data_IF_901552389380
#
_entry.id   IF_901552389380
#
_cell.length_a   1.000
_cell.length_b   1.000
_cell.length_c   1.000
_cell.angle_alpha   90.00
_cell.angle_beta   90.00
_cell.angle_gamma   90.00
#
_symmetry.space_group_name_H-M   'P 1'
#
loop_
_entity.id
_entity.type
_entity.pdbx_description
1 polymer ?
#
# COMPACT_ATOMS: atom_id res chain seq x y z
N UNK A 1 -7.19 7.72 12.05
CA UNK A 1 -6.53 7.15 10.86
C UNK A 1 -5.72 7.89 9.71
N UNK A 2 -7.29 8.19 8.89
CA UNK A 2 -6.25 8.71 7.48
C UNK A 2 -5.87 10.07 7.64
N UNK A 3 -6.13 10.85 8.57
CA UNK A 3 -5.58 12.33 9.12
C UNK A 3 -3.79 12.17 9.68
N UNK A 4 -3.81 11.36 10.40
CA UNK A 4 -2.30 10.57 10.82
C UNK A 4 -1.93 10.96 9.62
N UNK A 5 -2.32 9.81 8.88
CA UNK A 5 -1.07 9.37 7.70
C UNK A 5 -0.91 10.33 6.54
N UNK A 6 -2.25 11.22 6.43
CA UNK A 6 -1.62 12.39 5.53
C UNK A 6 -0.69 13.72 6.30
N UNK A 7 -0.85 13.64 7.83
CA UNK A 7 0.26 14.07 8.76
C UNK A 7 1.40 14.11 8.38
N UNK A 8 1.57 12.36 8.59
CA UNK A 8 2.75 11.84 8.14
C UNK A 8 3.59 12.19 6.60
N UNK A 9 2.54 11.81 5.97
CA UNK A 9 3.15 12.36 4.34
C UNK A 9 3.65 13.53 4.24
N UNK A 10 3.56 14.16 5.05
CA UNK A 10 4.11 15.93 5.02
C UNK A 10 5.29 15.67 6.33
N UNK A 11 4.57 15.23 7.30
CA UNK A 11 5.82 15.73 8.52
C UNK A 11 7.19 14.83 8.06
N UNK A 12 6.80 13.87 7.91
CA UNK A 12 8.19 12.47 7.40
C UNK A 12 9.24 12.83 6.62
N UNK A 13 8.90 12.72 5.38
CA UNK A 13 9.98 13.56 4.64
C UNK A 13 10.64 15.14 4.72
N UNK A 14 9.95 16.11 4.91
CA UNK A 14 10.32 17.44 5.54
C UNK A 14 11.21 17.18 6.88
N UNK A 15 10.77 16.42 7.58
CA UNK A 15 11.54 16.07 9.06
C UNK A 15 13.21 15.50 8.67
N UNK A 16 12.88 14.34 7.40
CA UNK A 16 14.20 13.52 7.33
C UNK A 16 15.24 14.51 6.66
N UNK A 17 14.63 15.40 5.53
CA UNK A 17 15.26 16.92 4.91
C UNK A 17 15.86 17.91 5.59
N UNK A 18 15.03 17.92 6.66
CA UNK A 18 15.36 19.35 7.53
C UNK A 18 16.59 18.44 8.51
N UNK A 19 16.59 17.24 8.89
CA UNK A 19 17.59 16.77 9.71
C UNK A 19 18.88 16.26 9.80
N UNK A 20 18.46 15.40 8.19
CA UNK A 20 20.06 14.72 7.80
C UNK A 20 21.28 15.37 8.17
N UNK A 21 21.51 16.55 7.93
CA UNK A 21 22.82 17.30 7.86
C UNK A 21 23.00 17.68 8.95
N UNK A 22 22.31 17.80 10.37
CA UNK A 22 22.29 18.03 11.84
C UNK A 22 23.19 18.22 12.11
N UNK A 23 23.80 16.94 12.39
CA UNK A 23 24.71 15.76 13.09
C UNK A 23 26.36 15.69 12.01
N UNK A 24 27.12 15.33 12.43
CA UNK A 24 28.57 15.11 11.39
C UNK A 24 28.22 13.90 10.67
N UNK A 25 27.60 12.96 11.16
CA UNK A 25 27.42 11.93 10.18
C UNK A 25 25.90 11.89 9.28
N UNK A 26 26.01 11.74 7.65
CA UNK A 26 25.08 11.81 6.92
C UNK A 26 23.97 11.09 7.80
N UNK A 27 22.66 11.39 7.89
CA UNK A 27 21.55 11.00 8.23
C UNK A 27 21.22 10.82 9.74
N UNK A 28 22.71 11.07 10.34
CA UNK A 28 22.45 10.59 11.59
C UNK A 28 21.31 11.34 12.52
N UNK A 29 21.06 12.87 12.24
CA UNK A 29 20.35 13.52 12.84
C UNK A 29 18.63 13.43 12.28
N UNK A 30 18.53 12.50 11.56
CA UNK A 30 17.25 12.29 10.77
C UNK A 30 17.05 10.96 11.72
N UNK A 31 17.76 10.03 11.53
CA UNK A 31 17.51 9.02 12.76
C UNK A 31 17.18 9.27 13.91
N UNK A 32 18.09 10.18 14.64
CA UNK A 32 17.63 11.21 16.32
C UNK A 32 16.42 11.34 15.98
N UNK A 33 15.95 12.73 15.31
CA UNK A 33 14.49 12.91 15.12
C UNK A 33 13.33 12.10 15.29
N UNK A 34 13.94 11.11 14.45
CA UNK A 34 12.59 9.75 14.28
C UNK A 34 12.75 8.97 15.59
N UNK A 35 13.71 8.50 16.02
CA UNK A 35 13.99 7.83 17.56
C UNK A 35 12.67 9.20 18.93
N UNK A 36 13.21 10.48 18.90
CA UNK A 36 12.35 11.90 19.75
C UNK A 36 10.63 11.31 19.52
N UNK A 37 10.26 11.16 17.66
CA UNK A 37 8.76 11.25 17.40
C UNK A 37 8.08 9.50 17.95
N UNK A 38 8.89 8.89 18.06
CA UNK A 38 8.81 7.46 18.33
C UNK A 38 8.19 7.30 19.66
N UNK A 39 9.35 8.08 20.45
CA UNK A 39 9.30 8.56 22.44
C UNK A 39 8.13 8.67 22.26
N UNK A 40 7.91 9.80 21.90
CA UNK A 40 6.83 11.10 22.08
C UNK A 40 5.43 10.18 21.65
N UNK A 41 5.35 9.35 20.80
CA UNK A 41 4.75 8.39 20.44
C UNK A 41 4.04 7.35 21.68
N UNK A 42 5.04 6.65 22.24
CA UNK A 42 5.75 5.71 23.61
C UNK A 42 4.59 6.50 24.53
N UNK A 43 5.14 8.06 25.12
CA UNK A 43 4.55 8.94 25.90
C UNK A 43 2.75 9.14 25.87
N UNK A 44 2.69 8.89 24.18
CA UNK A 44 0.73 9.66 24.14
C UNK A 44 0.31 8.31 24.05
N UNK A 45 0.87 6.80 23.80
CA UNK A 45 0.21 5.86 23.97
C UNK A 45 0.10 5.40 25.22
N UNK A 46 1.14 5.66 26.18
CA UNK A 46 1.01 5.56 27.75
C UNK A 46 -0.04 6.40 28.77
N UNK A 47 -0.67 7.24 28.10
CA UNK A 47 -1.61 8.05 28.33
C UNK A 47 -2.73 7.91 28.41
N UNK A 48 -3.01 7.07 27.44
CA UNK A 48 -4.02 6.36 27.08
C UNK A 48 -4.65 4.91 27.87
N UNK A 49 -5.67 5.30 28.14
CA UNK A 49 -6.59 4.01 29.13
C UNK A 49 -7.42 3.63 28.08
N UNK A 50 -6.50 2.28 28.23
CA UNK A 50 -7.45 1.38 27.21
C UNK A 50 -8.57 0.42 28.45
N UNK A 51 -9.68 0.07 27.84
CA UNK A 51 -10.52 -0.76 28.59
C UNK A 51 -9.94 -2.28 28.81
N UNK A 52 -9.97 -2.55 29.51
CA UNK A 52 -9.92 -4.38 29.76
C UNK A 52 -10.22 -4.85 28.72
N UNK A 53 -9.67 -5.87 28.03
CA UNK A 53 -10.80 -7.31 27.10
C UNK A 53 -12.00 -7.85 27.89
N UNK A 54 -12.83 -7.63 27.48
CA UNK A 54 -13.83 -8.91 27.87
C UNK A 54 -13.05 -10.32 28.37
N UNK A 55 -13.51 -10.96 29.24
CA UNK A 55 -13.00 -12.05 29.81
C UNK A 55 -13.64 -13.05 28.67
N UNK A 56 -12.19 -13.68 27.69
CA UNK A 56 -12.02 -14.37 26.85
C UNK A 56 -12.76 -15.76 26.98
N UNK A 57 -14.11 -15.86 26.81
CA UNK A 57 -14.96 -16.88 26.85
C UNK A 57 -14.18 -18.08 26.80
N UNK A 58 -14.09 -19.14 27.35
CA UNK A 58 -14.01 -20.64 27.40
C UNK A 58 -13.21 -20.94 25.71
N UNK A 59 -12.12 -20.98 24.92
CA UNK A 59 -11.78 -21.20 24.01
C UNK A 59 -12.82 -22.42 23.58
N UNK A 60 -13.66 -21.71 22.87
CA UNK A 60 -14.43 -22.92 22.33
C UNK A 60 -14.09 -23.48 20.39
N UNK A 61 -14.09 -24.08 20.19
CA UNK A 61 -12.81 -25.19 19.31
C UNK A 61 -13.36 -24.26 18.18
N UNK A 62 -12.31 -23.94 17.68
CA UNK A 62 -12.17 -22.96 16.50
C UNK A 62 -12.76 -23.28 15.41
N UNK A 63 -14.29 -22.45 15.62
CA UNK A 63 -15.63 -22.03 14.79
C UNK A 63 -15.09 -21.83 13.73
N UNK A 64 -16.02 -21.81 12.67
CA UNK A 64 -16.05 -21.64 11.27
C UNK A 64 -14.77 -22.46 9.86
N UNK A 65 -14.61 -21.49 8.88
CA UNK A 65 -14.16 -22.44 7.62
C UNK A 65 -12.47 -22.21 7.91
N UNK A 66 -11.66 -23.26 7.65
CA UNK A 66 -9.78 -22.73 7.48
C UNK A 66 -9.84 -21.81 6.52
N UNK A 67 -8.68 -21.81 6.49
CA UNK A 67 -7.85 -20.70 5.81
C UNK A 67 -7.82 -21.01 3.82
N UNK A 68 -7.82 -22.47 3.73
CA UNK A 68 -7.87 -22.73 2.91
C UNK A 68 -9.34 -23.17 2.08
N UNK A 69 -10.45 -23.56 3.02
CA UNK A 69 -11.77 -22.86 2.43
C UNK A 69 -12.73 -21.46 1.75
N UNK A 70 -11.17 -20.48 3.05
CA UNK A 70 -11.85 -19.17 2.61
C UNK A 70 -10.99 -18.98 1.10
N UNK A 71 -10.30 -19.33 1.28
CA UNK A 71 -8.97 -19.02 0.03
C UNK A 71 -10.11 -19.47 -1.46
N UNK A 72 -10.99 -20.62 -1.28
CA UNK A 72 -11.77 -21.16 -1.88
C UNK A 72 -12.82 -20.10 -2.82
N UNK A 73 -13.14 -19.24 -1.56
CA UNK A 73 -13.92 -18.46 -1.58
C UNK A 73 -13.80 -17.62 -2.42
N UNK A 74 -14.58 -16.98 -4.19
CA UNK A 74 -14.42 -16.40 -4.68
C UNK A 74 -13.99 -14.76 -4.70
N UNK A 75 -14.45 -14.27 -3.95
CA UNK A 75 -15.04 -12.99 -3.14
C UNK A 75 -13.53 -12.49 -2.36
N UNK A 76 -13.31 -13.82 -1.83
CA UNK A 76 -11.78 -13.62 -0.73
C UNK A 76 -10.91 -14.17 -1.06
N UNK A 77 -10.58 -14.96 -2.12
CA UNK A 77 -9.50 -14.69 -3.12
C UNK A 77 -9.40 -13.46 -3.98
N UNK A 78 -10.24 -12.74 -4.58
CA UNK A 78 -10.24 -11.69 -5.32
C UNK A 78 -9.58 -10.70 -4.36
N UNK A 79 -10.25 -10.53 -3.18
CA UNK A 79 -9.97 -9.86 -1.88
C UNK A 79 -8.30 -9.86 -1.68
N UNK A 80 -7.99 -10.96 -1.41
CA UNK A 80 -6.87 -11.19 -1.24
C UNK A 80 -5.75 -11.43 -1.23
N UNK A 81 -6.00 -11.56 -3.30
CA UNK A 81 -4.88 -11.13 -4.52
C UNK A 81 -5.26 -9.30 -4.50
N UNK A 82 -6.30 -9.12 -5.05
CA UNK A 82 -5.48 -7.71 -4.75
C UNK A 82 -5.09 -6.71 -3.91
N UNK A 83 -5.65 -7.14 -2.61
CA UNK A 83 -5.03 -6.60 -1.44
C UNK A 83 -3.33 -6.82 -1.33
N UNK A 84 -2.85 -8.07 -1.70
CA UNK A 84 -1.09 -8.51 -1.71
C UNK A 84 -0.48 -7.98 -3.24
N UNK A 85 -1.17 -8.30 -4.16
CA UNK A 85 -0.79 -7.61 -5.69
C UNK A 85 -0.44 -6.26 -5.45
N UNK A 86 -1.46 -5.35 -5.52
CA UNK A 86 -1.79 -4.04 -5.06
C UNK A 86 -0.79 -3.68 -4.06
N UNK A 87 -0.34 -4.26 -2.93
CA UNK A 87 0.25 -3.90 -1.99
C UNK A 87 2.00 -3.63 -2.17
N UNK A 88 1.99 -5.03 -3.47
CA UNK A 88 3.30 -5.85 -3.64
C UNK A 88 3.72 -4.47 -5.08
N UNK A 89 3.17 -4.00 -6.45
CA UNK A 89 2.91 -3.59 -6.59
C UNK A 89 3.94 -1.88 -6.20
N UNK A 90 2.72 -1.29 -5.58
CA UNK A 90 2.73 -0.17 -4.65
C UNK A 90 4.41 -0.44 -3.72
N UNK A 91 4.60 -1.20 -3.12
CA UNK A 91 5.93 -1.01 -2.56
C UNK A 91 7.02 -1.20 -3.56
N UNK A 92 6.65 -2.20 -4.49
CA UNK A 92 7.70 -2.44 -5.32
C UNK A 92 8.49 -1.09 -6.24
N UNK A 93 7.46 -0.64 -6.94
CA UNK A 93 7.58 0.94 -7.56
C UNK A 93 7.69 2.00 -6.46
N UNK A 94 7.75 2.30 -5.07
CA UNK A 94 7.77 3.18 -4.35
C UNK A 94 9.12 2.91 -4.35
N UNK A 95 9.62 2.10 -3.46
CA UNK A 95 10.64 1.70 -3.18
C UNK A 95 12.30 2.13 -4.31
N UNK A 96 11.65 1.52 -5.66
CA UNK A 96 12.95 1.65 -6.01
C UNK A 96 12.80 3.55 -6.75
N UNK A 97 11.57 4.04 -6.72
CA UNK A 97 11.69 5.35 -7.53
C UNK A 97 12.97 6.25 -6.46
N UNK A 98 13.34 6.84 -5.21
CA UNK A 98 14.76 7.37 -5.01
C UNK A 98 15.85 6.85 -6.10
N UNK A 99 15.78 5.78 -5.87
CA UNK A 99 17.22 5.08 -6.47
C UNK A 99 17.17 5.24 -8.09
N UNK A 100 15.71 5.14 -8.75
CA UNK A 100 16.30 5.91 -10.05
C UNK A 100 15.92 6.97 -10.48
N UNK A 101 15.58 7.69 -9.12
CA UNK A 101 15.85 9.62 -9.28
C UNK A 101 17.37 9.47 -9.20
N UNK A 102 17.93 9.02 -7.93
CA UNK A 102 19.17 9.17 -8.43
C UNK A 102 19.84 9.02 -9.00
N UNK A 103 20.04 7.67 -9.87
CA UNK A 103 20.63 7.63 -11.39
C UNK A 103 20.45 8.63 -12.30
N UNK A 104 19.22 9.42 -12.17
CA UNK A 104 18.77 10.33 -13.16
C UNK A 104 19.66 11.70 -12.52
N UNK A 105 19.83 11.50 -12.03
CA UNK A 105 21.01 12.87 -10.99
C UNK A 105 19.99 13.82 -10.35
N UNK A 106 19.18 13.68 -9.50
CA UNK A 106 18.01 14.00 -9.02
C UNK A 106 18.52 14.39 -7.49
N UNK A 107 18.29 15.79 -6.54
CA UNK A 107 18.59 16.07 -5.66
C UNK A 107 17.73 14.59 -4.23
N UNK A 108 17.68 14.93 -3.34
CA UNK A 108 17.45 13.84 -2.20
C UNK A 108 15.59 14.68 -1.92
N UNK A 109 16.23 16.18 -1.88
CA UNK A 109 14.68 16.75 -1.58
C UNK A 109 13.42 16.62 -3.34
N UNK A 110 13.96 16.31 -3.97
CA UNK A 110 13.38 16.07 -5.62
C UNK A 110 12.44 14.52 -4.83
N UNK A 111 13.32 13.70 -4.60
CA UNK A 111 13.12 12.07 -4.59
C UNK A 111 11.78 12.50 -2.99
N UNK A 112 12.46 13.07 -1.97
CA UNK A 112 11.45 13.17 -0.87
C UNK A 112 9.92 13.95 -1.41
N UNK A 113 10.23 14.59 -2.39
CA UNK A 113 8.81 15.54 -2.71
C UNK A 113 7.92 14.88 -3.56
N UNK A 114 8.62 13.71 -4.11
CA UNK A 114 7.95 12.61 -5.13
C UNK A 114 6.75 11.73 -3.95
N UNK A 115 7.58 11.32 -3.25
CA UNK A 115 7.24 10.33 -2.16
C UNK A 115 6.44 10.98 -1.25
N UNK A 116 6.30 12.51 -0.67
CA UNK A 116 5.27 13.41 -0.33
C UNK A 116 3.93 13.62 -1.13
N UNK A 117 4.25 13.44 -2.64
CA UNK A 117 2.55 13.43 -3.27
C UNK A 117 2.03 12.37 -3.10
N UNK A 118 2.98 11.03 -3.03
CA UNK A 118 2.70 9.61 -3.47
C UNK A 118 1.94 9.15 -2.13
N UNK A 119 2.36 9.48 -0.75
CA UNK A 119 1.74 9.21 0.13
C UNK A 119 0.78 9.66 0.55
N UNK A 120 0.43 11.19 -0.25
CA UNK A 120 -0.67 11.88 0.14
C UNK A 120 -1.76 10.97 -1.35
N UNK A 121 -1.22 10.51 -2.11
CA UNK A 121 -2.09 10.04 -2.72
C UNK A 121 -2.52 8.72 -2.49
N UNK A 122 -1.76 7.80 -1.20
CA UNK A 122 -2.48 7.04 -0.59
C UNK A 122 -3.85 7.16 0.12
N UNK A 123 -3.17 8.15 1.00
CA UNK A 123 -4.48 8.43 1.82
C UNK A 123 -5.56 9.70 1.89
N UNK A 124 -4.95 10.40 0.96
CA UNK A 124 -6.19 11.95 0.68
C UNK A 124 -7.46 10.75 0.38
N UNK A 125 -7.52 10.41 -0.70
CA UNK A 125 -8.66 9.80 -1.59
C UNK A 125 -9.32 9.33 -0.46
N UNK A 126 -8.84 8.26 0.24
CA UNK A 126 -9.45 7.72 1.77
C UNK A 126 -10.75 8.45 1.70
N UNK A 127 -10.52 9.64 1.77
CA UNK A 127 -11.97 10.60 2.57
C UNK A 127 -13.10 10.09 2.02
N UNK A 128 -12.89 9.77 0.48
CA UNK A 128 -13.99 9.53 -0.74
C UNK A 128 -14.36 8.09 -1.16
N UNK A 129 -13.22 7.25 -1.14
CA UNK A 129 -13.47 5.63 -1.35
C UNK A 129 -14.44 5.18 -0.99
N UNK A 130 -14.70 5.57 0.23
CA UNK A 130 -15.84 4.81 0.83
C UNK A 130 -16.95 5.33 0.32
N UNK A 131 -17.25 6.45 -0.13
CA UNK A 131 -18.59 7.04 -0.61
C UNK A 131 -18.67 6.07 -2.14
N UNK A 132 -17.19 6.31 -2.96
CA UNK A 132 -17.45 5.86 -4.02
C UNK A 132 -17.69 3.91 -4.35
N UNK A 133 -17.30 3.81 -3.32
CA UNK A 133 -17.90 1.67 -3.18
C UNK A 133 -19.43 2.10 -2.65
N UNK A 134 -19.91 3.11 -2.26
CA UNK A 134 -21.33 2.11 -1.43
C UNK A 134 -22.12 3.16 -2.49
N UNK A 135 -21.49 3.90 -3.39
CA UNK A 135 -22.34 4.17 -4.87
C UNK A 135 -22.09 3.64 -6.02
N UNK A 136 -20.78 3.30 -6.14
CA UNK A 136 -20.59 2.54 -7.48
C UNK A 136 -20.41 0.62 -7.38
N UNK A 137 -20.57 0.29 -6.17
CA UNK A 137 -19.73 -1.06 -5.89
C UNK A 137 -18.56 -1.32 -5.71
N UNK A 138 -17.84 -2.10 -4.81
CA UNK A 138 -16.70 -2.23 -4.49
C UNK A 138 -15.51 -2.54 -5.92
N UNK A 139 -16.22 -3.45 -6.77
CA UNK A 139 -15.29 -4.05 -7.66
C UNK A 139 -15.23 -2.92 -9.21
N UNK A 140 -16.17 -1.99 -9.30
CA UNK A 140 -15.90 -0.59 -10.14
C UNK A 140 -14.40 0.19 -9.44
N UNK A 141 -14.83 0.30 -8.10
CA UNK A 141 -14.00 0.99 -7.48
C UNK A 141 -11.92 0.34 -7.58
N UNK A 142 -12.33 -0.82 -7.51
CA UNK A 142 -10.95 -2.17 -7.50
C UNK A 142 -10.57 -1.53 -8.52
N UNK A 143 -11.67 -2.02 -9.95
CA UNK A 143 -10.89 -1.53 -11.41
C UNK A 143 -10.55 -0.19 -11.86
N UNK A 144 -11.18 0.93 -11.00
CA UNK A 144 -10.30 2.20 -10.84
C UNK A 144 -9.01 1.86 -10.74
N UNK A 145 -8.91 1.22 -9.15
CA UNK A 145 -7.63 1.09 -9.21
C UNK A 145 -6.48 0.41 -9.83
N UNK A 146 -6.97 -0.54 -10.86
CA UNK A 146 -6.04 -1.36 -11.11
C UNK A 146 -6.04 -0.22 -12.68
N UNK A 147 -6.90 0.59 -13.58
CA UNK A 147 -6.89 1.37 -14.17
C UNK A 147 -5.56 2.51 -13.99
N UNK A 148 -5.38 3.42 -12.77
CA UNK A 148 -4.75 4.37 -12.00
C UNK A 148 -3.64 3.16 -12.38
N UNK A 149 -3.04 1.96 -11.45
CA UNK A 149 -1.92 1.51 -11.42
C UNK A 149 -1.57 0.99 -13.18
N UNK A 150 -1.95 0.74 -13.89
CA UNK A 150 -1.57 1.26 -15.26
C UNK A 150 -1.42 2.37 -16.23
N UNK A 151 -2.08 3.19 -15.63
CA UNK A 151 -1.54 4.89 -15.93
C UNK A 151 -0.28 5.33 -15.25
N UNK A 152 -0.03 5.06 -13.80
CA UNK A 152 1.25 5.25 -13.32
C UNK A 152 2.59 4.01 -14.50
N UNK A 153 2.17 3.12 -14.30
CA UNK A 153 3.62 2.56 -15.56
C UNK A 153 3.43 3.15 -16.83
N UNK A 154 2.63 3.44 -17.12
CA UNK A 154 2.09 4.25 -18.60
C UNK A 154 3.16 5.57 -18.57
N UNK A 155 3.04 6.27 -17.57
CA UNK A 155 3.65 7.73 -17.37
C UNK A 155 5.50 7.33 -16.60
N UNK A 156 5.03 6.79 -16.21
CA UNK A 156 6.41 5.92 -15.66
C UNK A 156 7.53 5.74 -16.61
N UNK A 157 6.90 5.14 -18.14
CA UNK A 157 7.71 4.51 -19.20
C UNK A 157 8.02 5.86 -20.53
N UNK A 158 7.22 7.05 -20.05
CA UNK A 158 6.81 8.21 -21.10
C UNK A 158 8.18 8.75 -20.86
N UNK A 159 9.16 8.90 -19.51
CA UNK A 159 10.21 10.01 -19.57
C UNK A 159 10.52 9.58 -17.75
N UNK A 160 11.85 10.30 -17.75
CA UNK A 160 12.23 10.31 -16.54
C UNK A 160 12.32 12.08 -16.15
N UNK A 161 11.76 12.26 -16.05
CA UNK A 161 11.81 13.95 -15.82
C UNK A 161 11.06 13.56 -14.62
N UNK A 162 11.44 14.85 -13.62
CA UNK A 162 10.97 14.92 -11.86
C UNK A 162 9.51 15.11 -12.76
N UNK A 163 8.53 15.48 -13.26
CA UNK A 163 7.22 15.42 -13.36
C UNK A 163 6.71 13.90 -14.25
N UNK A 164 7.22 13.12 -14.52
CA UNK A 164 6.88 12.02 -14.52
C UNK A 164 6.95 11.14 -13.85
N UNK A 165 8.08 11.14 -12.65
CA UNK A 165 8.04 10.79 -11.30
C UNK A 165 7.08 11.31 -10.46
N UNK A 166 7.17 12.28 -10.68
CA UNK A 166 6.05 12.81 -9.56
C UNK A 166 4.41 12.16 -9.74
N UNK A 167 4.13 12.19 -11.16
CA UNK A 167 2.60 11.85 -11.70
C UNK A 167 2.42 10.52 -11.48
N UNK A 168 3.33 9.58 -12.02
CA UNK A 168 3.74 8.40 -11.59
C UNK A 168 3.16 7.77 -10.53
N UNK A 169 3.66 8.40 -9.48
CA UNK A 169 4.08 8.30 -8.33
C UNK A 169 2.46 8.46 -7.44
N UNK A 170 2.22 9.81 -7.66
CA UNK A 170 0.46 9.90 -7.28
C UNK A 170 -0.23 8.99 -7.94
N UNK A 171 -0.05 8.56 -9.03
CA UNK A 171 -1.07 7.43 -9.62
C UNK A 171 -1.34 6.45 -8.92
N UNK A 172 -0.14 5.91 -8.63
CA UNK A 172 0.07 5.07 -7.80
C UNK A 172 -0.25 4.67 -6.27
N UNK A 173 -0.31 5.97 -5.69
CA UNK A 173 -0.90 6.11 -4.84
C UNK A 173 -2.51 6.10 -4.15
N UNK A 174 -2.71 6.78 -5.68
CA UNK A 174 -4.22 6.55 -5.51
C UNK A 174 -5.19 4.95 -6.35
N UNK A 175 -4.28 4.84 -7.09
CA UNK A 175 -4.08 3.33 -7.62
C UNK A 175 -4.41 2.34 -5.91
N UNK A 176 -3.64 1.91 -5.33
CA UNK A 176 -2.84 1.86 -4.21
C UNK A 176 -4.43 1.88 -3.36
N UNK A 177 -4.97 3.40 -2.64
CA UNK A 177 -5.86 3.34 -1.92
C UNK A 177 -7.05 3.09 -2.53
N UNK A 178 -7.54 2.87 -3.99
CA UNK A 178 -8.21 1.62 -4.48
C UNK A 178 -8.37 0.41 -4.62
N UNK A 179 -7.45 0.00 -4.59
CA UNK A 179 -7.66 -1.15 -4.50
C UNK A 179 -7.06 -1.83 -3.11
N UNK A 180 -6.66 -1.57 -2.53
CA UNK A 180 -6.20 -2.00 -1.09
C UNK A 180 -7.65 -1.51 0.07
N UNK A 181 -8.22 -0.37 -0.10
CA UNK A 181 -9.84 -0.36 0.48
C UNK A 181 -10.72 -1.17 -0.15
N UNK A 182 -10.83 -0.92 -1.90
CA UNK A 182 -12.22 -2.25 -2.06
C UNK A 182 -11.78 -3.54 -1.92
N UNK A 183 -10.30 -3.86 -1.97
CA UNK A 183 -10.05 -5.41 -1.72
C UNK A 183 -10.23 -5.84 0.33
N UNK A 184 -9.65 -5.02 0.95
CA UNK A 184 -10.81 -5.09 2.81
C UNK A 184 -12.42 -4.98 2.63
N UNK A 185 -12.85 -4.23 1.98
CA UNK A 185 -14.12 -4.30 1.98
C UNK A 185 -14.66 -5.30 1.35
N UNK A 186 -14.11 -5.61 0.43
CA UNK A 186 -14.82 -6.74 -0.65
C UNK A 186 -14.23 -8.38 0.68
N UNK A 187 -13.61 -8.34 1.26
CA UNK A 187 -13.11 -9.19 1.88
C UNK A 187 -14.40 -9.32 3.37
N UNK A 188 -14.53 -8.47 3.73
CA UNK A 188 -15.65 -8.20 4.87
C UNK A 188 -16.82 -8.84 4.51
N UNK A 189 -16.98 -9.20 2.64
CA UNK A 189 -18.53 -10.09 2.27
C UNK A 189 -18.21 -11.25 2.19
N UNK A 190 -16.79 -11.82 2.42
CA UNK A 190 -16.68 -13.35 2.25
C UNK A 190 -16.33 -13.63 3.33
N UNK A 191 -16.34 -13.24 4.68
CA UNK A 191 -16.25 -14.16 6.18
C UNK A 191 -17.11 -13.72 6.79
N UNK A 192 -17.45 -14.78 7.83
CA UNK A 192 -18.21 -14.35 8.71
C UNK A 192 -17.40 -14.14 10.21
N UNK A 193 -18.67 -13.08 10.93
CA UNK A 193 -17.94 -12.83 11.88
C UNK A 193 -16.68 -13.59 13.03
N UNK A 194 -17.20 -14.78 13.46
CA UNK A 194 -16.09 -15.61 13.98
C UNK A 194 -14.85 -16.02 13.19
N UNK A 195 -14.89 -15.72 11.92
CA UNK A 195 -13.44 -16.54 11.20
C UNK A 195 -12.87 -14.62 10.46
N UNK A 196 -12.83 -13.84 11.12
CA UNK A 196 -12.57 -12.82 11.62
C UNK A 196 -10.86 -12.59 11.56
N UNK A 197 -10.27 -12.65 12.72
CA UNK A 197 -8.99 -12.96 12.78
C UNK A 197 -8.35 -14.13 11.78
N UNK A 198 -8.64 -15.05 11.37
CA UNK A 198 -7.87 -16.02 10.65
C UNK A 198 -8.03 -15.22 9.18
N UNK A 199 -9.42 -14.92 8.82
CA UNK A 199 -9.54 -14.14 7.34
C UNK A 199 -8.20 -13.00 7.71
N UNK A 200 -8.48 -12.08 8.58
CA UNK A 200 -7.43 -11.08 8.27
C UNK A 200 -6.11 -11.37 8.43
N UNK A 201 -5.76 -12.49 9.58
CA UNK A 201 -4.45 -13.25 9.33
C UNK A 201 -4.20 -13.55 8.39
N UNK A 202 -4.74 -14.36 7.43
CA UNK A 202 -4.43 -14.44 6.11
C UNK A 202 -4.25 -13.91 5.04
N UNK A 203 -4.71 -12.30 4.96
CA UNK A 203 -4.67 -11.70 3.86
C UNK A 203 -3.44 -10.61 4.24
N UNK A 204 -2.90 -10.38 5.66
CA UNK A 204 -1.89 -9.69 6.37
C UNK A 204 -1.00 -10.97 5.93
N UNK A 205 -0.79 -11.80 5.95
CA UNK A 205 0.29 -13.06 5.52
C UNK A 205 0.85 -12.88 4.36
N UNK A 206 -0.30 -12.60 3.78
CA UNK A 206 0.02 -12.50 1.45
C UNK A 206 0.47 -11.24 1.54
N UNK A 207 0.11 -9.94 2.23
CA UNK A 207 0.43 -8.76 1.77
C UNK A 207 2.00 -8.90 2.38
N UNK A 208 2.25 -9.23 3.82
CA UNK A 208 3.47 -8.77 3.85
C UNK A 208 4.60 -9.68 3.25
N UNK A 209 4.46 -11.23 2.70
CA UNK A 209 4.88 -11.72 2.54
C UNK A 209 5.56 -11.28 0.50
N UNK A 210 4.27 -10.71 0.29
CA UNK A 210 4.81 -10.04 -1.34
C UNK A 210 5.56 -8.52 -0.92
N UNK A 211 4.95 -8.00 0.34
CA UNK A 211 6.05 -6.77 0.78
C UNK A 211 7.45 -7.04 0.84
N UNK A 212 7.58 -8.53 1.53
CA UNK A 212 9.19 -8.82 1.52
C UNK A 212 9.75 -9.55 0.29
N UNK A 213 9.21 -9.66 -0.49
CA UNK A 213 9.59 -9.90 -2.14
C UNK A 213 9.67 -8.72 -2.83
N UNK A 214 9.10 -7.86 -2.76
CA UNK A 214 8.84 -6.89 -4.00
C UNK A 214 9.97 -5.78 -3.02
N UNK A 215 10.40 -5.48 -1.87
CA UNK A 215 11.08 -4.93 -1.03
C UNK A 215 12.48 -5.64 -1.54
N UNK A 216 12.84 -6.55 -1.76
CA UNK A 216 13.96 -7.25 -2.05
C UNK A 216 14.22 -6.75 -3.47
N UNK A 217 13.19 -7.40 -4.35
CA UNK A 217 13.25 -7.16 -5.89
C UNK A 217 13.63 -5.52 -6.19
N UNK A 218 13.06 -4.65 -5.45
CA UNK A 218 13.24 -3.09 -5.96
C UNK A 218 14.10 -2.73 -6.07
N UNK A 219 15.11 -3.28 -4.84
CA UNK A 219 16.65 -2.76 -4.71
C UNK A 219 17.45 -3.37 -5.85
N UNK A 220 17.09 -4.86 -6.27
CA UNK A 220 17.66 -5.83 -7.09
C UNK A 220 17.29 -5.20 -8.70
N UNK A 221 16.37 -5.16 -8.99
CA UNK A 221 15.70 -5.10 -10.50
C UNK A 221 16.58 -3.66 -10.75
N UNK A 222 16.10 -2.50 -9.89
CA UNK A 222 16.51 -0.94 -10.52
C UNK A 222 17.55 -1.09 -10.96
N UNK A 223 18.94 -1.67 -9.67
CA UNK A 223 20.15 -1.43 -9.66
C UNK A 223 20.99 -2.34 -11.01
N UNK A 224 20.32 -3.91 -10.89
CA UNK A 224 20.91 -4.29 -12.28
C UNK A 224 19.80 -4.14 -13.71
N UNK A 225 18.67 -3.77 -13.82
CA UNK A 225 17.77 -4.01 -15.00
C UNK A 225 17.20 -2.28 -15.32
N UNK A 226 17.45 -1.85 -14.63
CA UNK A 226 16.79 -0.47 -14.67
C UNK A 226 15.86 -0.49 -14.57
N UNK A 227 15.06 1.33 -14.25
CA UNK A 227 13.69 1.61 -14.22
C UNK A 227 12.85 1.16 -15.13
N UNK A 228 12.94 1.32 -16.53
CA UNK A 228 12.34 0.51 -17.26
C UNK A 228 11.64 -0.87 -17.21
N UNK A 229 12.50 -1.52 -17.21
CA UNK A 229 12.33 -2.83 -17.17
C UNK A 229 11.43 -3.60 -15.69
N UNK A 230 11.85 -3.13 -14.51
CA UNK A 230 11.00 -2.37 -13.31
C UNK A 230 9.76 -2.73 -13.72
N UNK A 231 9.45 -1.03 -14.18
CA UNK A 231 7.93 -0.87 -14.81
C UNK A 231 7.06 -2.17 -15.58
N UNK A 232 7.53 -2.36 -16.61
CA UNK A 232 7.57 -3.68 -17.63
C UNK A 232 7.22 -4.85 -16.44
N UNK A 233 7.75 -5.46 -15.65
CA UNK A 233 7.72 -6.21 -14.77
C UNK A 233 6.40 -6.45 -13.60
N UNK A 234 6.25 -4.81 -13.47
CA UNK A 234 4.68 -4.60 -12.73
C UNK A 234 3.95 -4.42 -13.71
N UNK A 235 3.50 -4.99 -14.67
CA UNK A 235 2.54 -5.02 -15.21
C UNK A 235 1.59 -6.64 -15.31
N UNK A 236 2.82 -7.35 -14.89
CA UNK A 236 2.13 -8.59 -14.67
C UNK A 236 0.80 -9.04 -13.19
N UNK A 237 1.88 -8.38 -12.10
CA UNK A 237 0.66 -8.51 -11.20
C UNK A 237 -0.24 -7.37 -11.45
N UNK A 238 -0.29 -6.59 -12.03
CA UNK A 238 -1.21 -5.38 -12.41
C UNK A 238 -2.57 -6.44 -12.96
N UNK A 239 -2.00 -6.64 -14.16
CA UNK A 239 -2.71 -7.42 -15.18
C UNK A 239 -3.27 -8.90 -14.56
N UNK A 240 -3.05 -9.60 -13.70
CA UNK A 240 -3.90 -10.18 -12.82
C UNK A 240 -4.29 -10.33 -12.15
N UNK A 241 -4.14 -9.16 -10.83
CA UNK A 241 -5.46 -8.14 -9.94
C UNK A 241 -6.78 -8.01 -11.08
N UNK A 242 -6.32 -7.53 -12.21
CA UNK A 242 -7.49 -6.89 -13.06
C UNK A 242 -8.13 -8.27 -13.59
N UNK A 243 -7.30 -8.83 -14.34
CA UNK A 243 -8.28 -10.04 -14.44
C UNK A 243 -8.95 -11.01 -13.16
N UNK A 244 -8.50 -11.02 -11.93
CA UNK A 244 -9.27 -11.16 -11.34
C UNK A 244 -10.53 -10.44 -10.66
N UNK A 245 -10.57 -9.53 -10.81
CA UNK A 245 -11.59 -8.22 -10.35
C UNK A 245 -12.42 -8.30 -11.58
N UNK A 246 -12.17 -8.26 -12.82
CA UNK A 246 -12.94 -8.70 -14.00
C UNK A 246 -13.87 -10.28 -14.00
N UNK A 247 -13.28 -11.11 -13.40
CA UNK A 247 -13.78 -12.68 -13.67
C UNK A 247 -14.87 -12.63 -12.39
N UNK A 248 -14.55 -11.77 -11.27
CA UNK A 248 -15.53 -11.73 -10.49
C UNK A 248 -16.65 -11.23 -10.82
N UNK A 249 -16.39 -9.82 -11.18
CA UNK A 249 -17.92 -8.98 -12.34
C UNK A 249 -18.56 -9.12 -12.95
N UNK A 250 -17.94 -10.18 -13.82
CA UNK A 250 -18.88 -11.77 -14.60
C UNK A 250 -19.16 -12.52 -14.09
N UNK A 251 -18.66 -13.32 -13.00
CA UNK A 251 -19.23 -14.05 -12.14
C UNK A 251 -20.44 -13.82 -11.59
N UNK A 252 -20.77 -12.63 -11.07
CA UNK A 252 -21.81 -11.92 -10.25
C UNK A 252 -22.91 -11.69 -10.87
N UNK A 253 -22.57 -11.04 -12.45
CA UNK A 253 -23.72 -10.90 -13.19
C UNK A 253 -24.44 -11.88 -13.72
N UNK A 254 -23.82 -13.49 -14.00
CA UNK A 254 -24.04 -14.78 -14.01
C UNK A 254 -25.17 -15.15 -13.13
#
# INVERSE_FOLDING_TARGET
MLAGGLLGAVAGPNLASHTRTLLSVPFAGAYVALAAVALLSMVCMAAIRFEAPPPRAAASAPSGRSVAQLLREPAFLVATLGAALGYGVMNLLMAATPLAMQVCGYAFDDAALVLEWHVIGMFAPGFVTGHLIQRLGVLPVMGAGVLLNLACVAVALLGVDLHHFGIALFLLGVGWNFLFTGSTTLALQAYRPEEKDRAQAAINFFVFATMALTSFASGALVTTQGWTLLNYGSLAPIALTGMAVLWLALRRKA
#
